data_IF_269908706263
#
_entry.id   IF_269908706263
#
_cell.length_a   1.000
_cell.length_b   1.000
_cell.length_c   1.000
_cell.angle_alpha   90.00
_cell.angle_beta   90.00
_cell.angle_gamma   90.00
#
_symmetry.space_group_name_H-M   'P 1'
#
loop_
_entity.id
_entity.type
_entity.pdbx_description
1 polymer ?
#
# COMPACT_ATOMS: atom_id res chain seq x y z
N UNK A 1 7.16 -22.03 -18.83
CA UNK A 1 6.35 -21.01 -19.16
C UNK A 1 5.00 -21.55 -17.88
N UNK A 2 5.51 -21.09 -16.57
CA UNK A 2 4.90 -21.38 -15.25
C UNK A 2 4.61 -19.38 -14.54
N UNK A 3 5.96 -18.62 -14.86
CA UNK A 3 6.01 -17.37 -13.89
C UNK A 3 5.16 -16.72 -14.90
N UNK A 4 4.24 -16.54 -15.80
CA UNK A 4 3.34 -15.47 -16.38
C UNK A 4 2.30 -15.35 -16.26
N UNK A 5 1.83 -16.84 -15.38
CA UNK A 5 1.01 -16.81 -14.86
C UNK A 5 -0.02 -16.42 -13.70
N UNK A 6 1.61 -16.00 -12.76
CA UNK A 6 1.99 -15.65 -11.41
C UNK A 6 1.82 -14.04 -11.40
N UNK A 7 2.08 -13.59 -13.10
CA UNK A 7 2.26 -11.51 -13.18
C UNK A 7 0.80 -11.60 -13.35
N UNK A 8 0.14 -12.28 -14.17
CA UNK A 8 -1.21 -11.76 -14.83
C UNK A 8 -2.36 -11.26 -13.53
N UNK A 9 -2.21 -12.56 -12.63
CA UNK A 9 -2.89 -12.69 -10.94
C UNK A 9 -2.48 -11.32 -10.15
N UNK A 10 -1.46 -10.58 -10.03
CA UNK A 10 -1.14 -9.71 -9.43
C UNK A 10 -1.41 -8.47 -10.46
N UNK A 11 -1.70 -8.62 -11.55
CA UNK A 11 -2.63 -7.52 -12.42
C UNK A 11 -3.82 -7.18 -12.28
N UNK A 12 -4.38 -8.72 -12.26
CA UNK A 12 -5.74 -8.57 -11.71
C UNK A 12 -6.37 -7.95 -10.66
N UNK A 13 -5.66 -8.01 -9.41
CA UNK A 13 -5.82 -7.64 -7.97
C UNK A 13 -5.30 -6.11 -7.93
N UNK A 14 -4.56 -5.54 -9.19
CA UNK A 14 -4.60 -4.36 -9.41
C UNK A 14 -5.75 -3.95 -10.33
N UNK A 15 -6.64 -4.63 -11.10
CA UNK A 15 -7.28 -4.35 -11.76
C UNK A 15 -8.60 -4.69 -10.83
N UNK A 16 -9.07 -4.90 -9.93
CA UNK A 16 -10.03 -4.65 -9.00
C UNK A 16 -9.74 -3.08 -8.34
N UNK A 17 -8.33 -2.72 -8.17
CA UNK A 17 -8.73 -0.78 -7.97
C UNK A 17 -9.21 -0.49 -8.94
N UNK A 18 -8.93 -0.75 -10.30
CA UNK A 18 -9.21 -0.29 -11.40
C UNK A 18 -10.97 -0.13 -11.23
N UNK A 19 -11.86 -0.49 -10.65
CA UNK A 19 -13.06 0.05 -10.59
C UNK A 19 -13.18 0.85 -9.47
N UNK A 20 -12.42 1.74 -8.80
CA UNK A 20 -12.53 3.10 -8.08
C UNK A 20 -11.50 3.90 -9.34
N UNK A 21 -11.92 4.50 -10.28
CA UNK A 21 -11.25 5.37 -11.13
C UNK A 21 -11.93 6.27 -12.32
N UNK A 22 -12.67 7.17 -12.60
CA UNK A 22 -12.93 7.39 -13.67
C UNK A 22 -12.39 9.14 -12.70
N UNK A 23 -11.79 9.45 -13.11
CA UNK A 23 -10.84 10.30 -12.71
C UNK A 23 -10.15 10.46 -12.29
N UNK A 24 -8.70 11.42 -13.17
CA UNK A 24 -7.23 10.89 -12.70
C UNK A 24 -6.74 11.75 -11.09
N UNK A 25 -5.31 11.06 -11.16
CA UNK A 25 -4.46 11.68 -9.60
C UNK A 25 -4.67 10.00 -8.55
N UNK A 26 -5.00 9.28 -8.97
CA UNK A 26 -5.21 7.88 -7.95
C UNK A 26 -4.17 6.97 -7.58
N UNK A 27 -2.83 7.67 -8.10
CA UNK A 27 -1.20 7.31 -7.53
C UNK A 27 -1.08 7.75 -6.52
N UNK A 28 -1.42 9.39 -6.05
CA UNK A 28 -0.80 10.10 -5.10
C UNK A 28 -1.55 9.57 -3.73
N UNK A 29 -2.58 8.74 -4.11
CA UNK A 29 -3.11 8.58 -2.32
C UNK A 29 -2.41 7.72 -1.00
N UNK A 30 -1.59 6.54 -1.54
CA UNK A 30 -1.27 5.76 -1.21
C UNK A 30 0.00 6.56 -0.44
N UNK A 31 0.96 7.78 -1.66
CA UNK A 31 2.25 7.91 -1.53
C UNK A 31 1.98 9.50 -0.57
N UNK A 32 0.91 10.16 -0.72
CA UNK A 32 0.80 11.84 0.15
C UNK A 32 0.77 11.32 1.57
N UNK A 33 -0.20 10.83 2.63
CA UNK A 33 -0.63 10.20 3.82
C UNK A 33 0.73 9.67 4.63
N UNK A 34 1.54 10.59 5.36
CA UNK A 34 2.16 9.77 6.44
C UNK A 34 2.06 8.61 7.34
N UNK A 35 0.12 8.73 7.57
CA UNK A 35 -0.53 8.16 8.47
C UNK A 35 -1.39 7.11 7.59
N UNK A 36 -1.31 5.28 7.56
CA UNK A 36 -2.41 4.62 6.93
C UNK A 36 -3.38 4.74 7.32
N UNK A 37 -3.85 5.39 8.12
CA UNK A 37 -5.09 5.59 9.18
C UNK A 37 -6.37 6.50 8.53
N UNK A 38 -5.73 7.67 7.94
CA UNK A 38 -6.10 8.47 6.83
C UNK A 38 -6.40 8.01 6.15
N UNK A 39 -5.30 7.09 5.27
CA UNK A 39 -5.51 6.86 3.89
C UNK A 39 -6.87 5.57 4.37
N UNK A 40 -6.90 4.62 5.12
CA UNK A 40 -8.58 4.18 5.37
C UNK A 40 -9.72 4.84 5.36
N UNK A 41 -9.43 5.88 6.32
CA UNK A 41 -10.29 6.88 6.43
C UNK A 41 -11.00 7.23 5.16
N UNK A 42 -9.80 7.91 4.62
CA UNK A 42 -10.58 8.48 3.15
C UNK A 42 -11.32 7.79 1.97
N UNK A 43 -10.03 6.11 2.67
CA UNK A 43 -11.26 5.06 1.54
C UNK A 43 -12.66 5.18 2.00
N UNK A 44 -12.68 4.86 3.21
CA UNK A 44 -14.13 4.84 3.98
C UNK A 44 -15.01 5.96 3.32
N UNK A 45 -14.98 7.26 3.34
CA UNK A 45 -15.13 8.22 2.96
C UNK A 45 -15.86 8.09 1.57
N UNK A 46 -15.07 8.15 0.46
CA UNK A 46 -15.20 7.66 -0.77
C UNK A 46 -16.37 6.30 -1.32
N UNK A 47 -15.63 5.28 -0.31
CA UNK A 47 -16.28 4.31 -0.20
C UNK A 47 -18.31 4.53 0.32
N UNK A 48 -18.36 5.12 0.94
CA UNK A 48 -19.67 5.67 1.46
C UNK A 48 -20.54 6.43 -0.07
N UNK A 49 -19.72 7.39 -0.20
CA UNK A 49 -20.01 7.91 -1.44
C UNK A 49 -20.49 7.09 -2.57
N UNK A 50 -19.75 6.35 -2.64
CA UNK A 50 -19.67 5.43 -4.14
C UNK A 50 -21.17 4.74 -3.87
N UNK A 51 -21.95 4.92 -2.93
CA UNK A 51 -22.90 3.70 -1.96
C UNK A 51 -22.85 2.60 -1.73
N UNK A 52 -21.62 2.11 -1.62
CA UNK A 52 -20.90 1.01 -1.14
C UNK A 52 -21.61 -0.08 0.23
N UNK A 53 -22.34 -0.80 0.24
CA UNK A 53 -22.32 -1.59 1.66
C UNK A 53 -21.06 -0.97 2.81
N UNK A 54 -21.59 -1.21 4.25
CA UNK A 54 -20.73 -0.56 4.97
C UNK A 54 -19.97 -1.88 5.43
N UNK A 55 -20.00 -3.03 5.33
CA UNK A 55 -19.13 -4.27 5.78
C UNK A 55 -17.94 -4.32 4.65
N UNK A 56 -19.01 -4.17 3.12
CA UNK A 56 -17.72 -3.89 2.09
C UNK A 56 -16.70 -2.99 1.90
N UNK A 57 -17.24 -2.05 2.53
CA UNK A 57 -16.03 -0.41 2.27
C UNK A 57 -14.83 -0.88 3.99
N UNK A 58 -15.98 -1.67 4.81
CA UNK A 58 -14.33 -1.76 5.99
C UNK A 58 -13.34 -2.73 5.52
N UNK A 59 -13.61 -3.83 4.81
CA UNK A 59 -12.58 -5.05 4.30
C UNK A 59 -11.97 -4.26 3.18
N UNK A 60 -12.50 -3.40 2.25
CA UNK A 60 -11.57 -3.45 1.40
C UNK A 60 -10.49 -2.04 1.67
N UNK A 61 -11.25 -0.76 2.63
CA UNK A 61 -10.41 0.00 2.89
C UNK A 61 -9.44 -0.63 4.33
N UNK A 62 -9.72 -1.70 4.79
CA UNK A 62 -8.24 -1.75 5.56
C UNK A 62 -7.27 -2.72 4.78
N UNK A 63 -7.62 -3.56 3.56
CA UNK A 63 -6.74 -3.99 2.96
C UNK A 63 -6.01 -2.84 2.43
N UNK A 64 -6.41 -1.64 1.79
CA UNK A 64 -5.78 -0.14 1.87
C UNK A 64 -4.48 0.09 2.68
N UNK A 65 -5.29 0.05 3.99
CA UNK A 65 -4.41 0.50 5.18
C UNK A 65 -3.19 -0.67 5.44
N UNK A 66 -3.22 -1.77 5.33
CA UNK A 66 -2.25 -2.46 5.42
C UNK A 66 -1.47 -2.58 4.24
N UNK A 67 -1.94 -2.09 2.57
CA UNK A 67 -0.95 -2.02 1.54
C UNK A 67 -0.08 -0.68 2.00
N UNK A 68 -0.86 0.14 2.44
CA UNK A 68 -0.10 1.76 3.15
C UNK A 68 1.36 0.94 3.73
N UNK A 69 0.67 0.24 4.21
CA UNK A 69 1.46 -0.26 5.97
C UNK A 69 3.06 -0.70 4.99
N UNK A 70 2.89 -1.85 4.55
CA UNK A 70 3.60 -2.48 3.55
C UNK A 70 4.45 -1.77 2.77
N UNK A 71 3.86 -0.56 1.90
CA UNK A 71 4.89 0.04 1.26
C UNK A 71 5.71 0.94 2.15
N UNK A 72 5.21 1.28 3.34
CA UNK A 72 6.34 2.45 4.46
C UNK A 72 7.28 1.51 4.54
N UNK A 73 6.59 0.30 5.00
CA UNK A 73 8.23 -0.95 5.71
C UNK A 73 8.99 -0.57 4.48
N UNK A 74 8.32 -1.29 3.30
CA UNK A 74 9.50 -1.60 2.00
C UNK A 74 9.98 -0.26 2.00
N UNK A 75 9.36 0.93 1.67
CA UNK A 75 10.46 1.94 1.11
C UNK A 75 11.33 2.46 2.61
N UNK A 76 11.25 2.16 4.23
CA UNK A 76 12.32 2.41 4.99
C UNK A 76 13.22 1.48 5.02
N UNK A 77 12.88 0.26 4.42
CA UNK A 77 13.80 -1.11 3.94
C UNK A 77 14.92 -0.83 3.37
N UNK A 78 14.25 -0.01 1.86
CA UNK A 78 14.98 0.50 0.97
C UNK A 78 16.11 2.06 1.28
N UNK A 79 15.17 2.74 2.04
CA UNK A 79 16.33 3.62 2.16
C UNK A 79 17.67 3.99 3.32
N UNK A 80 16.83 2.04 4.33
CA UNK A 80 17.93 2.21 4.91
C UNK A 80 19.65 1.66 4.64
N UNK A 81 18.80 0.86 3.38
CA UNK A 81 20.08 0.00 2.62
C UNK A 81 20.56 1.49 1.37
N UNK A 82 19.65 2.22 1.30
CA UNK A 82 20.36 3.23 0.44
C UNK A 82 21.79 3.83 1.01
N UNK A 83 20.74 4.87 2.52
CA UNK A 83 21.85 5.13 3.12
C UNK A 83 23.23 4.86 4.08
N UNK A 84 23.35 3.22 4.22
CA UNK A 84 24.39 2.68 5.13
C UNK A 84 24.85 2.03 4.14
N UNK A 85 24.63 1.13 2.90
CA UNK A 85 24.72 0.32 1.77
C UNK A 85 24.33 -1.10 2.14
N UNK A 86 24.27 -1.75 1.44
CA UNK A 86 23.53 -3.30 1.34
C UNK A 86 24.23 -3.78 2.35
N UNK A 87 23.94 -4.70 3.47
CA UNK A 87 24.27 -5.74 4.41
C UNK A 87 25.86 -5.33 5.05
N UNK A 88 25.75 -4.29 5.04
CA UNK A 88 26.14 -3.49 6.39
C UNK A 88 25.59 -3.60 7.90
N UNK A 89 26.07 -3.58 9.26
CA UNK A 89 25.51 -3.84 10.16
C UNK A 89 24.53 -3.28 10.27
N UNK A 90 24.77 -1.49 10.16
CA UNK A 90 24.27 -0.01 9.83
C UNK A 90 23.12 -0.52 9.62
N UNK A 91 22.72 -0.66 8.11
CA UNK A 91 21.74 -1.08 7.89
C UNK A 91 20.88 -2.27 8.13
N UNK A 92 21.54 -3.04 8.10
CA UNK A 92 20.44 -4.37 9.46
C UNK A 92 19.74 -3.38 10.66
N UNK A 93 21.04 -2.72 11.35
CA UNK A 93 20.07 -2.08 12.82
C UNK A 93 19.07 -0.93 12.49
N UNK A 94 19.14 -0.63 11.09
CA UNK A 94 18.33 0.71 10.50
C UNK A 94 17.15 -0.12 9.87
N UNK A 95 16.77 -1.40 9.26
CA UNK A 95 15.60 -1.80 9.07
C UNK A 95 14.88 -3.03 10.44
N UNK A 96 15.64 -3.29 11.20
CA UNK A 96 15.17 -3.45 12.31
C UNK A 96 14.26 -2.45 12.88
N UNK A 97 14.44 -1.31 13.09
CA UNK A 97 13.36 -0.53 13.53
C UNK A 97 12.07 -0.11 12.57
N UNK A 98 12.21 -0.73 11.11
CA UNK A 98 11.47 -0.35 10.02
C UNK A 98 10.04 -1.13 10.86
N UNK A 99 10.51 -2.68 11.42
CA UNK A 99 9.50 -3.50 11.50
C UNK A 99 8.70 -2.85 12.89
N UNK A 100 7.92 -2.04 12.36
CA UNK A 100 6.69 -1.84 13.58
C UNK A 100 5.95 0.21 13.13
N UNK A 101 6.51 0.46 11.65
CA UNK A 101 5.61 1.49 11.20
C UNK A 101 4.72 1.01 10.31
#
# INVERSE_FOLDING_TARGET
MKKLLFLLNFVCILGFLSACGQGGDDKAFLYKSSNCDDTKRDCLLKCRKDGKGQARCLDECEKVRGMCEAVKTKGCLQDCNARHGKNTPIAEQCKKRCQGL
#
